data_IF_914142304316
#
_entry.id   IF_914142304316
#
_cell.length_a   1.000
_cell.length_b   1.000
_cell.length_c   1.000
_cell.angle_alpha   90.00
_cell.angle_beta   90.00
_cell.angle_gamma   90.00
#
_symmetry.space_group_name_H-M   'P 1'
#
loop_
_entity.id
_entity.type
_entity.pdbx_description
1 polymer ?
#
# COMPACT_ATOMS: atom_id res chain seq x y z
N UNK A 1 15.50 27.37 8.47
CA UNK A 1 15.62 26.44 9.42
C UNK A 1 14.28 26.00 9.92
N UNK A 2 13.59 26.64 10.55
CA UNK A 2 11.97 25.88 10.98
C UNK A 2 11.26 25.48 10.13
N UNK A 3 11.07 26.21 8.80
CA UNK A 3 9.93 25.86 8.03
C UNK A 3 10.18 24.79 7.26
N UNK A 4 11.64 24.12 7.19
CA UNK A 4 12.41 22.89 6.15
C UNK A 4 11.83 21.80 7.68
N UNK A 5 12.66 21.77 8.50
CA UNK A 5 12.11 20.98 9.80
C UNK A 5 10.67 20.37 9.44
N UNK A 6 10.06 21.59 9.78
CA UNK A 6 8.38 21.28 9.96
C UNK A 6 7.70 21.00 8.30
N UNK A 7 9.10 21.06 7.20
CA UNK A 7 8.23 19.86 6.04
C UNK A 7 8.64 18.44 6.07
N UNK A 8 9.65 18.43 6.52
CA UNK A 8 10.12 17.09 7.01
C UNK A 8 9.25 16.79 7.80
N UNK A 9 9.04 17.04 8.64
CA UNK A 9 8.32 16.00 9.92
C UNK A 9 6.53 16.10 9.31
N UNK A 10 6.41 16.66 8.23
CA UNK A 10 4.39 16.82 7.50
C UNK A 10 4.89 15.63 6.48
N UNK A 11 6.27 15.53 6.20
CA UNK A 11 6.29 14.22 5.11
C UNK A 11 6.43 12.79 5.79
N UNK A 12 6.93 13.06 7.03
CA UNK A 12 7.51 11.46 8.11
C UNK A 12 6.08 11.32 8.41
N UNK A 13 4.95 12.04 8.58
CA UNK A 13 3.21 11.47 8.99
C UNK A 13 2.88 11.23 7.98
N UNK A 14 3.02 11.44 6.69
CA UNK A 14 2.31 11.17 5.61
C UNK A 14 2.55 9.72 5.36
N UNK A 15 3.80 8.74 5.93
CA UNK A 15 3.96 7.56 5.70
C UNK A 15 3.46 6.52 6.21
N UNK A 16 2.73 6.92 7.58
CA UNK A 16 2.18 5.92 8.45
C UNK A 16 1.14 5.03 8.14
N UNK A 17 -0.08 6.03 7.68
CA UNK A 17 -1.10 4.67 7.23
C UNK A 17 -1.94 5.35 5.81
N UNK A 18 -2.95 4.43 5.05
CA UNK A 18 -3.31 5.22 4.25
C UNK A 18 -4.30 6.39 4.32
N UNK A 19 -4.40 7.40 3.29
CA UNK A 19 -4.44 9.01 4.00
C UNK A 19 -6.00 8.62 3.66
N UNK A 20 -7.07 9.62 3.96
CA UNK A 20 -8.40 9.60 3.68
C UNK A 20 -8.64 9.68 2.20
N UNK A 21 -7.95 10.88 1.39
CA UNK A 21 -7.66 10.98 0.04
C UNK A 21 -7.15 9.35 -0.64
N UNK A 22 -6.47 8.72 -0.08
CA UNK A 22 -6.27 7.53 -0.90
C UNK A 22 -7.25 6.61 -0.37
N UNK A 23 -7.98 6.26 0.71
CA UNK A 23 -9.09 5.57 1.19
C UNK A 23 -10.32 5.94 -0.04
N UNK A 24 -10.38 7.09 -0.87
CA UNK A 24 -11.53 7.69 -0.86
C UNK A 24 -11.32 7.69 -2.67
N UNK A 25 -9.73 7.67 -3.21
CA UNK A 25 -9.64 7.13 -4.48
C UNK A 25 -9.39 5.77 -5.31
N UNK A 26 -9.76 5.08 -4.13
CA UNK A 26 -9.26 3.74 -4.32
C UNK A 26 -10.11 2.83 -3.03
N UNK A 27 -11.33 2.85 -3.19
CA UNK A 27 -12.42 2.63 -1.98
C UNK A 27 -12.59 0.86 -1.86
N UNK A 28 -12.29 0.49 -3.10
CA UNK A 28 -12.30 -1.01 -3.30
C UNK A 28 -11.15 -1.94 -2.78
N UNK A 29 -9.91 -0.90 -2.85
CA UNK A 29 -8.87 -1.64 -2.10
C UNK A 29 -8.62 -1.36 -1.14
N UNK A 30 -8.86 -0.15 -0.43
CA UNK A 30 -9.15 0.19 1.04
C UNK A 30 -10.06 -0.40 1.85
N UNK A 31 -11.26 -0.98 1.26
CA UNK A 31 -12.40 -1.82 2.18
C UNK A 31 -12.05 -3.31 2.07
N UNK A 32 -10.76 -3.68 0.95
CA UNK A 32 -10.69 -5.21 1.36
C UNK A 32 -9.17 -5.93 2.07
N UNK A 33 -8.52 -4.36 2.25
CA UNK A 33 -7.51 -4.95 2.87
C UNK A 33 -7.88 -4.31 4.16
N UNK A 34 -8.54 -3.64 4.56
CA UNK A 34 -9.21 -3.23 5.94
C UNK A 34 -9.95 -4.28 6.90
N UNK A 35 -10.65 -5.02 5.45
CA UNK A 35 -11.26 -6.64 5.93
C UNK A 35 -10.17 -7.47 6.51
N UNK A 36 -9.36 -7.07 6.56
CA UNK A 36 -8.01 -8.44 6.42
C UNK A 36 -7.07 -7.66 7.89
N UNK A 37 -7.46 -6.66 7.80
CA UNK A 37 -6.15 -6.23 9.31
C UNK A 37 -5.18 -5.71 8.52
N UNK A 38 -5.22 -5.14 6.95
CA UNK A 38 -4.19 -4.58 6.99
C UNK A 38 -4.43 -2.84 6.21
N UNK A 39 -3.07 -2.45 5.99
CA UNK A 39 -3.00 -0.62 5.24
C UNK A 39 -2.47 -0.61 4.22
N UNK A 40 -2.22 0.20 3.63
CA UNK A 40 -1.96 0.11 2.50
C UNK A 40 -1.39 1.77 2.17
N UNK A 41 -0.51 2.30 1.50
CA UNK A 41 0.12 3.33 0.55
C UNK A 41 0.27 3.54 -0.71
N UNK A 42 0.24 4.85 -1.21
CA UNK A 42 0.05 4.73 -2.47
C UNK A 42 1.90 5.66 -3.24
N UNK A 43 2.16 5.39 -4.10
CA UNK A 43 3.28 5.60 -4.38
C UNK A 43 3.00 6.17 -5.94
N UNK A 44 2.85 7.34 -7.01
CA UNK A 44 2.47 8.42 -8.14
C UNK A 44 4.45 8.20 -8.38
N UNK A 45 4.99 7.19 -9.49
CA UNK A 45 5.84 7.01 -10.11
C UNK A 45 5.79 7.53 -11.32
N UNK A 46 6.44 8.82 -12.33
CA UNK A 46 6.36 8.99 -13.39
C UNK A 46 7.39 8.51 -14.28
N UNK A 47 7.33 7.41 -15.14
CA UNK A 47 8.14 6.92 -16.23
C UNK A 47 9.04 8.22 -17.09
N UNK A 48 10.24 7.76 -17.36
CA UNK A 48 10.91 8.38 -18.77
C UNK A 48 10.16 8.78 -19.93
N UNK A 49 9.23 8.22 -20.40
CA UNK A 49 8.30 8.42 -21.12
C UNK A 49 7.10 9.28 -21.31
N UNK A 50 7.06 9.74 -19.62
CA UNK A 50 5.78 10.06 -19.65
C UNK A 50 4.36 9.88 -18.71
N UNK A 51 4.40 8.75 -18.49
CA UNK A 51 3.25 7.77 -18.14
C UNK A 51 3.69 8.04 -16.31
N UNK A 52 2.70 8.55 -15.67
CA UNK A 52 2.03 8.32 -14.44
C UNK A 52 1.80 6.63 -13.91
N UNK A 53 2.79 5.90 -13.01
CA UNK A 53 1.91 4.91 -12.55
C UNK A 53 1.49 5.33 -10.96
N UNK A 54 0.89 3.89 -10.83
CA UNK A 54 0.42 4.43 -9.14
C UNK A 54 0.87 3.05 -8.85
N UNK A 55 1.57 2.89 -7.53
CA UNK A 55 2.27 1.69 -7.02
C UNK A 55 1.45 1.94 -5.41
N UNK A 56 0.93 0.46 -5.51
CA UNK A 56 0.42 -0.04 -4.53
C UNK A 56 1.33 -0.37 -3.38
N UNK A 57 1.32 -0.12 -1.66
CA UNK A 57 2.18 -1.45 -1.00
C UNK A 57 1.78 -1.65 0.42
N UNK A 58 1.58 -2.88 0.42
CA UNK A 58 1.06 -3.38 1.68
C UNK A 58 1.88 -3.63 2.37
N UNK A 59 2.14 -2.75 3.67
CA UNK A 59 3.53 -3.19 4.99
C UNK A 59 3.31 -4.52 5.64
N UNK A 60 1.79 -4.82 6.05
CA UNK A 60 1.65 -6.14 6.85
C UNK A 60 0.47 -5.63 8.16
N UNK A 61 0.43 -6.08 8.79
CA UNK A 61 -0.86 -6.21 9.70
C UNK A 61 -0.69 -4.42 10.49
N UNK A 62 -1.93 -4.19 11.02
CA UNK A 62 -2.13 -3.15 11.56
C UNK A 62 -1.63 -3.31 12.95
N UNK A 63 -2.34 -4.41 13.63
CA UNK A 63 -1.69 -4.86 15.22
C UNK A 63 -0.14 -5.03 15.04
N UNK A 64 0.43 -5.45 14.10
CA UNK A 64 2.15 -5.90 14.25
C UNK A 64 2.93 -4.66 13.74
N UNK A 65 2.55 -3.65 14.58
CA UNK A 65 3.19 -2.49 14.13
C UNK A 65 4.65 -2.32 15.39
N UNK A 66 4.89 -3.06 15.63
CA UNK A 66 6.27 -3.73 16.16
C UNK A 66 7.10 -3.56 15.19
N UNK A 67 8.04 -2.46 15.85
CA UNK A 67 9.09 -2.34 14.85
C UNK A 67 10.39 -2.88 14.56
N UNK A 68 10.42 -4.40 14.95
CA UNK A 68 11.77 -5.09 14.81
C UNK A 68 11.08 -6.59 14.13
N UNK A 69 10.00 -6.80 13.99
CA UNK A 69 9.43 -7.69 12.95
C UNK A 69 9.44 -7.50 11.13
N UNK A 70 9.20 -6.01 11.05
CA UNK A 70 9.29 -5.59 9.69
C UNK A 70 10.90 -5.56 9.10
N UNK A 71 11.91 -5.92 9.77
CA UNK A 71 13.33 -5.73 9.23
C UNK A 71 13.52 -6.20 8.34
N UNK A 72 13.29 -7.91 8.32
CA UNK A 72 13.86 -8.94 7.72
C UNK A 72 12.82 -9.29 6.83
N UNK A 73 11.83 -9.19 6.50
CA UNK A 73 10.73 -9.70 5.53
C UNK A 73 11.40 -8.76 3.81
N UNK A 74 12.01 -9.62 3.05
CA UNK A 74 12.04 -8.90 1.69
C UNK A 74 10.78 -8.63 0.93
N UNK A 75 11.33 -7.43 0.04
CA UNK A 75 10.10 -6.95 -0.51
C UNK A 75 9.81 -7.46 -1.42
N UNK A 76 8.29 -7.96 -1.88
CA UNK A 76 8.04 -8.44 -3.30
C UNK A 76 7.60 -7.49 -4.44
N UNK A 77 7.82 -6.86 -4.97
CA UNK A 77 7.27 -6.30 -6.29
C UNK A 77 6.51 -7.41 -7.24
N UNK A 78 4.75 -6.86 -7.57
CA UNK A 78 4.10 -7.51 -7.94
C UNK A 78 3.47 -6.64 -9.63
N UNK A 79 3.69 -6.65 -10.60
CA UNK A 79 3.10 -6.39 -11.52
C UNK A 79 1.79 -7.21 -12.48
N UNK A 80 0.58 -6.62 -12.53
CA UNK A 80 -0.30 -7.22 -13.04
C UNK A 80 -0.41 -7.35 -14.94
N UNK A 81 -1.14 -7.79 -15.17
CA UNK A 81 -1.42 -8.18 -16.57
C UNK A 81 -1.88 -7.35 -17.72
N UNK A 82 -2.11 -7.09 -19.12
CA UNK A 82 -2.47 -6.24 -19.84
C UNK A 82 -3.81 -5.80 -19.28
N UNK A 83 -5.11 -6.60 -18.51
CA UNK A 83 -6.41 -6.35 -18.61
C UNK A 83 -6.60 -7.03 -17.11
N UNK A 84 -5.64 -6.27 -16.01
CA UNK A 84 -5.73 -6.48 -14.65
C UNK A 84 -5.58 -5.33 -13.97
N UNK A 85 -5.34 -5.44 -12.92
CA UNK A 85 -5.01 -4.21 -11.76
C UNK A 85 -4.25 -4.45 -10.84
N UNK A 86 -3.83 -3.83 -9.95
CA UNK A 86 -2.94 -4.27 -8.30
C UNK A 86 -4.35 -5.02 -7.91
N UNK A 87 -5.52 -4.67 -7.96
CA UNK A 87 -6.51 -4.98 -6.63
C UNK A 87 -7.23 -6.71 -7.10
N UNK A 88 -6.46 -7.07 -8.70
CA UNK A 88 -6.54 -8.52 -8.71
C UNK A 88 -5.98 -9.18 -7.99
N UNK A 89 -4.59 -8.92 -7.64
CA UNK A 89 -3.60 -9.59 -6.49
C UNK A 89 -4.27 -9.72 -5.11
N UNK A 90 -4.68 -8.78 -4.60
CA UNK A 90 -5.36 -8.64 -3.28
C UNK A 90 -6.77 -9.49 -2.97
N UNK A 91 -7.98 -9.61 -4.51
CA UNK A 91 -8.63 -9.84 -4.39
C UNK A 91 -9.02 -11.71 -4.77
N UNK A 92 -9.89 -12.49 -4.37
CA UNK A 92 -10.24 -13.46 -4.62
C UNK A 92 -11.41 -13.82 -5.00
N UNK A 93 -12.14 -12.70 -5.66
CA UNK A 93 -13.06 -12.50 -6.31
C UNK A 93 -14.16 -13.12 -5.10
N UNK A 94 -14.80 -14.18 -5.39
CA UNK A 94 -15.99 -14.77 -4.28
C UNK A 94 -15.65 -15.57 -3.40
N UNK A 95 -14.27 -16.21 -3.37
CA UNK A 95 -13.28 -16.87 -2.85
C UNK A 95 -12.66 -16.12 -1.56
N UNK A 96 -12.47 -15.35 -1.15
CA UNK A 96 -12.03 -14.79 0.03
C UNK A 96 -10.97 -13.80 0.14
N UNK A 97 -10.39 -13.94 0.55
CA UNK A 97 -8.81 -13.69 0.92
C UNK A 97 -7.93 -13.98 -0.33
N UNK A 98 -7.14 -12.23 -1.08
CA UNK A 98 -6.24 -13.05 -2.19
C UNK A 98 -4.97 -13.46 -1.64
N UNK A 99 -4.42 -14.02 -2.16
CA UNK A 99 -3.12 -15.20 -2.05
C UNK A 99 -2.13 -14.37 -1.99
N UNK A 100 -2.04 -12.57 -2.27
CA UNK A 100 -0.84 -11.94 -2.03
C UNK A 100 -1.18 -11.68 -0.16
N UNK A 101 -2.35 -11.25 0.15
CA UNK A 101 -2.65 -11.07 1.79
C UNK A 101 -2.23 -12.72 2.60
N UNK A 102 -2.46 -13.81 2.21
CA UNK A 102 -2.14 -15.03 2.71
C UNK A 102 -0.29 -14.76 2.88
N UNK A 103 0.30 -14.49 1.64
CA UNK A 103 1.97 -14.53 2.26
C UNK A 103 2.32 -13.47 2.92
N UNK A 104 1.75 -12.33 3.62
CA UNK A 104 1.53 -11.49 4.01
C UNK A 104 1.40 -11.70 5.84
N UNK A 105 0.83 -12.88 5.87
CA UNK A 105 0.26 -14.09 7.54
C UNK A 105 1.93 -14.86 7.74
#
# INVERSE_FOLDING_TARGET
>A
MLFIALAILLQIQLGLAATDREKALYPDFARLTAEYGYDFETYQVKTEDGWHLTLFRIKGKIDLHSSEEHQHKLPLLMAHGAIDSAFGFISRGIFGKGWTLQMLD
#
